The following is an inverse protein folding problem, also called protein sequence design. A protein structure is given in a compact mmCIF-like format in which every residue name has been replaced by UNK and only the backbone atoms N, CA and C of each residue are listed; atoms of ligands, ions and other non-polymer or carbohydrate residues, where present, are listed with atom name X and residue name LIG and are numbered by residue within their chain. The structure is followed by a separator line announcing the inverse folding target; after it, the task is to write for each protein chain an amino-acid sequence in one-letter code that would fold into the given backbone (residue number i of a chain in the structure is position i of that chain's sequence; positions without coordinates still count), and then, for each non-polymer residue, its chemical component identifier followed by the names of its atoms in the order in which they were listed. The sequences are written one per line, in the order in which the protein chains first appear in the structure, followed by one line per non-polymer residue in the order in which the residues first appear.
data_IF_167095086964
#
_entry.id   IF_167095086964
#
_cell.length_a   1.000
_cell.length_b   1.000
_cell.length_c   1.000
_cell.angle_alpha   90.00
_cell.angle_beta   90.00
_cell.angle_gamma   90.00
#
_symmetry.space_group_name_H-M   'P 1'
#
loop_
_entity.id
_entity.type
_entity.pdbx_description
1 polymer ?
#
# COMPACT_ATOMS: atom_id res chain seq x y z
N UNK A 1 -1.32 -12.88 -9.84
CA UNK A 1 -2.24 -14.35 -9.54
C UNK A 1 -3.33 -14.06 -8.29
N UNK A 2 -4.33 -14.96 -8.92
CA UNK A 2 -5.60 -14.67 -8.12
C UNK A 2 -5.88 -16.09 -6.79
N UNK A 3 -6.47 -15.54 -5.58
CA UNK A 3 -6.52 -16.31 -4.83
C UNK A 3 -8.33 -16.23 -4.17
N UNK A 4 -8.54 -17.53 -3.59
CA UNK A 4 -9.92 -17.61 -2.82
C UNK A 4 -10.09 -17.18 -1.59
N UNK A 5 -8.83 -17.29 -0.76
CA UNK A 5 -8.62 -16.80 0.46
C UNK A 5 -7.44 -16.03 0.66
N UNK A 6 -7.23 -15.29 1.79
CA UNK A 6 -6.23 -14.24 2.14
C UNK A 6 -5.34 -15.33 2.92
N UNK A 7 -5.46 -16.73 3.30
CA UNK A 7 -4.56 -17.57 3.47
C UNK A 7 -4.11 -18.04 2.39
N UNK A 8 -4.37 -18.62 1.26
CA UNK A 8 -3.66 -18.83 0.17
C UNK A 8 -2.57 -18.13 -0.93
N UNK A 9 -3.51 -16.78 -0.27
CA UNK A 9 -2.52 -15.67 -1.20
C UNK A 9 -1.22 -15.56 -0.38
N UNK A 10 -1.68 -15.47 1.30
CA UNK A 10 -0.39 -15.80 1.96
C UNK A 10 0.70 -16.60 2.14
N UNK A 11 0.17 -17.79 2.15
CA UNK A 11 1.71 -18.65 1.88
C UNK A 11 1.99 -18.64 0.68
N UNK A 12 1.23 -18.23 -0.17
CA UNK A 12 1.93 -18.18 -1.33
C UNK A 12 2.87 -16.36 -2.20
N UNK A 13 3.01 -15.93 -1.10
CA UNK A 13 3.65 -14.55 -1.24
C UNK A 13 4.79 -15.21 -0.30
N UNK A 14 4.29 -15.57 0.94
CA UNK A 14 5.75 -15.97 1.84
C UNK A 14 6.63 -17.31 1.06
N UNK A 15 6.10 -17.74 0.93
CA UNK A 15 6.80 -19.25 -0.03
C UNK A 15 7.56 -18.64 -0.90
N UNK A 16 7.41 -17.09 -1.87
CA UNK A 16 8.43 -16.72 -2.53
C UNK A 16 9.46 -15.69 -1.69
N UNK A 17 9.35 -15.06 -0.84
CA UNK A 17 10.44 -14.40 -0.29
C UNK A 17 10.81 -14.80 1.26
N UNK A 18 12.05 -14.98 1.28
CA UNK A 18 12.87 -15.95 2.43
C UNK A 18 14.31 -15.01 2.31
N UNK A 19 14.85 -15.14 3.41
CA UNK A 19 16.14 -14.87 3.57
C UNK A 19 16.94 -12.77 2.98
N UNK A 20 15.88 -12.79 3.40
CA UNK A 20 16.15 -10.96 2.83
C UNK A 20 15.44 -10.06 3.55
N UNK A 21 15.89 -8.75 3.08
CA UNK A 21 14.99 -7.58 4.16
C UNK A 21 13.72 -7.38 2.88
N UNK A 22 12.75 -7.01 3.64
CA UNK A 22 10.97 -6.83 4.18
C UNK A 22 10.99 -5.55 4.23
N UNK A 23 10.42 -4.57 3.30
CA UNK A 23 9.70 -3.48 4.26
C UNK A 23 8.11 -3.62 3.82
N UNK A 24 7.13 -2.82 4.53
CA UNK A 24 6.19 -3.54 4.88
C UNK A 24 5.45 -2.22 4.62
N UNK A 25 5.14 -1.06 3.45
CA UNK A 25 3.99 0.05 3.70
C UNK A 25 2.68 -0.42 4.34
N UNK A 26 2.27 1.03 4.67
CA UNK A 26 1.13 1.18 5.47
C UNK A 26 -0.27 0.22 4.81
N UNK A 27 -0.31 -1.01 5.19
CA UNK A 27 -1.40 -1.93 4.21
C UNK A 27 -2.30 -2.68 4.91
N UNK A 28 -3.45 -2.42 5.40
CA UNK A 28 -4.83 -3.20 6.34
C UNK A 28 -4.38 -4.52 5.72
N UNK A 29 -4.25 -5.21 4.66
CA UNK A 29 -4.59 -6.31 3.73
C UNK A 29 -3.31 -7.00 4.30
N UNK A 30 -1.79 -6.63 4.65
CA UNK A 30 -1.00 -7.17 4.82
C UNK A 30 -1.13 -7.61 6.16
N UNK A 31 -1.55 -6.68 6.87
CA UNK A 31 -2.26 -7.26 8.43
C UNK A 31 -2.66 -8.25 8.87
N UNK A 32 -3.93 -8.46 7.87
CA UNK A 32 -5.18 -9.21 7.95
C UNK A 32 -4.78 -10.60 7.61
N UNK A 33 -3.69 -10.65 6.16
CA UNK A 33 -2.99 -11.71 6.05
C UNK A 33 -2.31 -12.36 7.37
N UNK A 34 -1.36 -11.37 8.25
CA UNK A 34 -0.87 -12.13 9.14
C UNK A 34 0.89 -12.08 8.27
N UNK A 35 1.22 -11.19 7.21
CA UNK A 35 2.33 -11.62 6.61
C UNK A 35 3.17 -11.08 7.79
N UNK A 36 3.47 -10.36 8.72
CA UNK A 36 4.70 -9.93 9.47
C UNK A 36 5.41 -10.85 10.28
N UNK A 37 4.55 -11.96 10.70
CA UNK A 37 5.06 -13.02 11.59
C UNK A 37 5.21 -14.08 10.40
N UNK A 38 4.51 -14.30 9.64
CA UNK A 38 4.81 -15.14 8.13
C UNK A 38 5.97 -15.55 7.52
N UNK A 39 6.39 -13.84 7.14
CA UNK A 39 7.35 -13.89 6.85
C UNK A 39 8.75 -13.58 7.89
N UNK A 40 9.17 -13.16 8.89
CA UNK A 40 9.81 -13.72 10.17
C UNK A 40 10.45 -14.90 10.22
N UNK A 41 8.86 -15.47 10.31
CA UNK A 41 9.51 -17.42 10.53
C UNK A 41 10.02 -17.65 9.00
N UNK A 42 9.85 -17.41 8.11
CA UNK A 42 10.73 -17.13 6.68
C UNK A 42 12.12 -17.22 6.69
N UNK A 43 12.62 -16.39 8.35
CA UNK A 43 14.24 -16.07 8.27
C UNK A 43 14.36 -14.63 7.06
N UNK A 44 13.13 -13.79 7.08
CA UNK A 44 13.71 -12.19 6.48
C UNK A 44 13.57 -11.09 7.92
N UNK A 45 14.20 -10.36 7.62
CA UNK A 45 14.86 -9.29 8.67
C UNK A 45 13.38 -8.40 7.77
N UNK A 46 12.12 -7.97 8.87
CA UNK A 46 11.09 -7.12 8.22
C UNK A 46 10.82 -6.45 8.95
N UNK A 47 10.52 -5.14 7.81
CA UNK A 47 10.55 -3.94 8.61
C UNK A 47 8.99 -3.41 8.56
N UNK A 48 8.17 -2.91 9.49
CA UNK A 48 7.33 -2.09 9.22
C UNK A 48 6.86 -1.15 10.72
N UNK A 49 6.47 0.29 10.00
CA UNK A 49 6.33 1.01 10.94
C UNK A 49 4.98 1.08 11.46
N UNK A 50 4.05 0.19 11.62
CA UNK A 50 2.73 -0.27 12.00
C UNK A 50 3.25 -1.00 13.23
N UNK A 51 4.17 -1.70 13.37
CA UNK A 51 4.68 -2.89 14.51
C UNK A 51 5.85 -2.03 14.92
N UNK A 52 6.57 -1.25 14.17
CA UNK A 52 7.56 -0.64 15.45
C UNK A 52 8.03 0.68 14.49
N UNK A 53 7.01 1.86 15.33
CA UNK A 53 6.71 3.59 14.52
C UNK A 53 8.01 4.13 15.13
N UNK A 54 8.70 4.65 13.59
CA UNK A 54 10.12 5.50 13.87
C UNK A 54 10.36 5.84 12.48
N UNK A 55 11.11 6.95 12.39
CA UNK A 55 11.66 7.01 11.04
C UNK A 55 13.19 6.23 10.71
N UNK A 56 13.28 5.47 11.53
CA UNK A 56 14.34 5.04 11.81
C UNK A 56 13.96 3.55 10.57
N UNK A 57 12.80 2.82 11.43
CA UNK A 57 12.17 1.60 10.36
C UNK A 57 11.85 2.44 8.96
N UNK A 58 10.91 3.78 8.66
CA UNK A 58 10.93 3.88 7.71
C UNK A 58 11.80 3.83 6.93
N UNK A 59 13.03 4.50 7.07
CA UNK A 59 14.29 3.95 5.88
C UNK A 59 14.91 3.29 5.67
N UNK A 60 14.50 1.69 7.14
CA UNK A 60 14.99 0.56 6.51
C UNK A 60 13.80 0.04 5.42
N UNK A 61 12.41 0.44 5.21
CA UNK A 61 11.41 -0.11 4.91
C UNK A 61 11.99 0.45 3.05
N UNK A 62 12.42 1.84 3.27
CA UNK A 62 12.89 2.74 1.54
C UNK A 62 14.20 1.86 1.51
N UNK A 63 14.90 1.36 2.62
CA UNK A 63 16.28 0.03 1.82
C UNK A 63 16.10 -0.98 2.14
N UNK A 64 15.14 -1.53 1.86
CA UNK A 64 14.58 -3.28 1.79
C UNK A 64 14.50 -3.38 0.76
N UNK A 65 15.10 -4.93 0.34
CA UNK A 65 15.06 -5.33 -1.10
C UNK A 65 14.05 -5.81 -1.95
N UNK A 66 12.86 -6.15 -0.75
CA UNK A 66 11.19 -6.64 -1.26
C UNK A 66 10.30 -5.05 -0.63
N UNK A 67 9.78 -5.22 -1.46
CA UNK A 67 8.60 -4.49 -0.55
C UNK A 67 7.35 -4.82 -0.97
N UNK A 68 6.71 -4.74 0.12
CA UNK A 68 4.83 -5.19 0.25
C UNK A 68 3.88 -3.56 0.39
N UNK A 69 3.01 -3.75 -0.50
CA UNK A 69 1.93 -2.73 -0.14
C UNK A 69 0.72 -3.09 -1.03
N UNK A 70 -0.05 -2.60 -0.34
CA UNK A 70 -1.52 -2.38 -1.02
C UNK A 70 -1.58 -1.56 -2.46
N UNK A 71 -3.20 -1.84 -2.82
CA UNK A 71 -3.62 -0.16 -3.62
C UNK A 71 -4.64 0.43 -3.09
N UNK A 72 -4.84 1.96 -3.33
CA UNK A 72 -5.95 2.41 -3.20
C UNK A 72 -7.02 1.80 -4.11
N UNK A 73 -6.81 1.88 -5.37
CA UNK A 73 -7.47 1.18 -6.41
C UNK A 73 -6.65 0.41 -7.28
N UNK A 74 -7.47 -0.42 -8.59
CA UNK A 74 -6.48 -0.97 -9.38
C UNK A 74 -7.65 -1.19 -10.55
N UNK A 75 -7.41 -0.75 -11.59
CA UNK A 75 -8.18 -0.89 -13.02
C UNK A 75 -8.34 -2.05 -13.51
N UNK A 76 -8.81 -2.93 -14.01
CA UNK A 76 -9.06 -3.67 -15.18
C UNK A 76 -7.99 -3.26 -16.23
N UNK A 77 -8.42 -2.46 -16.35
CA UNK A 77 -7.25 -1.88 -18.21
C UNK A 77 -5.94 -2.00 -17.53
N UNK A 78 -5.23 -2.31 -16.00
CA UNK A 78 -4.13 -2.60 -15.44
C UNK A 78 -3.77 -1.40 -14.90
N UNK A 79 -4.03 -0.17 -14.42
CA UNK A 79 -3.32 0.91 -13.73
C UNK A 79 -3.24 0.79 -11.92
N UNK A 80 -2.63 0.54 -11.26
CA UNK A 80 -2.58 0.62 -9.86
C UNK A 80 -2.46 1.98 -9.42
N UNK A 81 -3.17 2.45 -8.44
CA UNK A 81 -3.42 3.79 -8.06
C UNK A 81 -3.03 3.74 -6.64
N UNK A 82 -2.25 4.50 -6.09
CA UNK A 82 -2.06 4.98 -4.81
C UNK A 82 -2.14 6.49 -4.39
N UNK A 83 -2.93 7.02 -3.36
CA UNK A 83 -2.69 8.33 -2.76
C UNK A 83 -1.70 8.05 -1.18
N UNK A 84 -1.01 9.35 -0.98
CA UNK A 84 -0.12 9.13 0.33
C UNK A 84 0.09 10.52 0.90
N UNK A 85 0.03 10.41 1.86
CA UNK A 85 0.52 11.38 2.91
C UNK A 85 1.53 12.02 2.84
N UNK A 86 2.68 11.31 3.79
CA UNK A 86 4.33 11.08 3.30
C UNK A 86 4.80 11.35 2.07
N UNK A 87 3.91 9.97 1.40
CA UNK A 87 5.46 9.85 0.08
C UNK A 87 5.89 8.78 0.08
N UNK A 88 6.27 8.24 1.76
CA UNK A 88 7.24 6.89 1.54
C UNK A 88 6.36 6.02 0.75
N UNK A 89 5.98 5.45 0.79
CA UNK A 89 4.92 4.43 0.27
C UNK A 89 4.93 4.22 -1.54
N UNK A 90 4.68 5.36 -2.07
CA UNK A 90 5.10 5.67 -3.31
C UNK A 90 6.10 6.10 -3.69
N UNK A 91 7.23 6.15 -2.93
CA UNK A 91 8.83 6.70 -3.13
C UNK A 91 9.48 4.74 -3.67
N UNK A 92 8.83 4.05 -2.39
CA UNK A 92 9.20 2.18 -2.49
C UNK A 92 8.82 1.76 -3.36
N UNK A 93 7.57 1.78 -3.74
CA UNK A 93 6.46 1.85 -4.74
C UNK A 93 6.97 1.80 -6.70
N UNK A 94 8.02 3.13 -6.58
CA UNK A 94 8.53 3.62 -8.11
C UNK A 94 9.80 3.65 -8.20
N UNK A 95 10.52 3.50 -6.74
CA UNK A 95 12.14 3.48 -7.09
C UNK A 95 12.90 2.07 -6.20
N UNK A 96 14.00 1.80 -6.61
CA UNK A 96 15.16 1.18 -5.77
C UNK A 96 14.69 -0.06 -5.17
N UNK A 97 13.74 -0.79 -5.60
CA UNK A 97 13.43 -1.98 -5.50
C UNK A 97 13.92 -3.25 -6.40
N UNK A 98 14.14 -4.64 -5.36
CA UNK A 98 14.46 -5.65 -6.73
C UNK A 98 13.36 -6.21 -6.87
N UNK A 99 12.59 -6.28 -6.11
CA UNK A 99 10.67 -6.70 -6.15
C UNK A 99 9.99 -6.40 -5.55
N UNK A 100 8.91 -5.63 -5.64
CA UNK A 100 7.58 -5.15 -5.66
C UNK A 100 6.29 -5.78 -5.58
N UNK A 101 5.70 -6.09 -4.18
CA UNK A 101 4.27 -7.22 -4.26
C UNK A 101 2.94 -6.09 -3.96
N UNK A 102 1.97 -6.02 -4.55
CA UNK A 102 1.06 -5.64 -4.76
C UNK A 102 -0.24 -6.57 -3.68
N UNK A 103 -0.63 -6.57 -3.14
CA UNK A 103 -1.87 -7.39 -2.13
C UNK A 103 -2.88 -6.65 -2.27
N UNK A 104 -4.16 -7.09 -3.11
CA UNK A 104 -5.07 -6.21 -2.77
C UNK A 104 -6.46 -6.93 -2.93
N UNK A 105 -7.83 -7.23 -2.04
CA UNK A 105 -8.60 -7.11 -2.31
C UNK A 105 -9.41 -7.03 -3.19
N UNK A 106 -10.55 -7.81 -3.85
CA UNK A 106 -11.06 -8.04 -4.94
C UNK A 106 -11.86 -7.02 -4.80
N UNK A 107 -12.90 -6.14 -3.91
CA UNK A 107 -12.89 -4.98 -3.49
C UNK A 107 -12.07 -3.18 -4.11
N UNK A 108 -11.19 -3.88 -4.49
CA UNK A 108 -10.27 -2.92 -5.00
C UNK A 108 -10.33 -3.03 -6.39
N UNK A 109 -10.92 -3.66 -7.09
CA UNK A 109 -10.76 -4.07 -8.63
C UNK A 109 -12.09 -2.66 -9.01
N UNK A 110 -11.54 -1.88 -10.40
CA UNK A 110 -12.29 -1.26 -10.67
C UNK A 110 -12.17 -1.23 -12.02
N UNK A 111 -13.61 -1.11 -12.71
CA UNK A 111 -13.69 -1.54 -14.85
C UNK A 111 -12.85 -0.22 -15.31
N UNK A 112 -12.41 0.73 -14.46
CA UNK A 112 -11.90 1.51 -16.20
C UNK A 112 -10.84 2.53 -14.90
N UNK A 113 -9.87 3.29 -15.30
CA UNK A 113 -8.76 4.23 -14.82
C UNK A 113 -9.72 5.27 -14.22
N UNK A 114 -10.53 5.99 -14.56
CA UNK A 114 -11.77 6.78 -14.14
C UNK A 114 -12.33 6.59 -12.78
N UNK A 115 -12.98 4.91 -12.57
CA UNK A 115 -13.19 4.52 -11.81
C UNK A 115 -12.42 3.92 -10.63
N UNK A 116 -11.46 3.81 -11.07
CA UNK A 116 -9.86 3.58 -9.65
C UNK A 116 -9.71 4.85 -9.43
N UNK A 117 -9.50 5.72 -10.20
CA UNK A 117 -8.89 7.47 -9.46
C UNK A 117 -10.44 7.74 -8.28
N UNK A 118 -11.56 7.57 -9.60
CA UNK A 118 -12.37 8.12 -8.41
C UNK A 118 -12.40 7.17 -7.22
N UNK A 119 -12.92 5.99 -6.92
CA UNK A 119 -12.37 5.18 -5.80
C UNK A 119 -11.51 5.67 -5.07
N UNK A 120 -9.90 5.75 -5.42
CA UNK A 120 -8.91 5.70 -4.92
C UNK A 120 -8.97 7.66 -4.11
N UNK A 121 -9.56 8.13 -4.49
CA UNK A 121 -9.76 9.74 -4.49
C UNK A 121 -11.20 9.46 -2.85
N UNK A 122 -12.73 9.08 -3.60
CA UNK A 122 -13.81 9.25 -2.74
C UNK A 122 -13.96 7.81 -1.65
N UNK A 123 -13.14 7.50 -1.82
CA UNK A 123 -13.66 5.71 -0.91
C UNK A 123 -12.07 5.50 -0.04
N UNK A 124 -11.21 5.22 -0.61
CA UNK A 124 -10.12 4.72 -0.30
C UNK A 124 -9.48 6.47 0.57
N UNK A 125 -9.30 7.22 -0.02
CA UNK A 125 -8.42 8.54 1.06
C UNK A 125 -9.87 8.58 1.87
N UNK A 126 -10.87 8.98 1.80
CA UNK A 126 -12.03 9.20 3.11
C UNK A 126 -11.55 8.36 4.04
N UNK A 127 -11.74 7.50 3.90
CA UNK A 127 -11.74 6.13 4.89
C UNK A 127 -10.60 6.35 5.50
N UNK A 128 -9.07 6.38 4.73
CA UNK A 128 -8.01 6.25 5.19
C UNK A 128 -7.96 7.98 6.68
N UNK A 129 -8.83 8.99 6.25
CA UNK A 129 -9.08 9.87 6.74
C UNK A 129 -9.56 9.50 8.31
N UNK A 130 -10.52 8.78 8.37
CA UNK A 130 -11.08 8.71 9.53
C UNK A 130 -9.79 7.56 10.66
N UNK A 131 -8.75 7.45 10.21
CA UNK A 131 -8.32 6.83 11.29
C UNK A 131 -7.29 7.61 11.80
N UNK A 132 -6.77 8.93 11.36
CA UNK A 132 -5.95 9.84 11.74
C UNK A 132 -6.92 10.94 12.39
N UNK A 133 -5.87 11.56 13.48
CA UNK A 133 -6.46 12.98 14.09
C UNK A 133 -6.46 13.81 13.23
N UNK A 134 -7.22 14.29 12.33
CA UNK A 134 -6.79 15.41 11.08
C UNK A 134 -8.50 15.87 11.10
N UNK A 135 -8.11 17.35 11.08
CA UNK A 135 -9.37 18.64 10.43
C UNK A 135 -9.20 18.56 9.31
N UNK A 136 -10.03 17.20 8.18
CA UNK A 136 -10.11 17.61 7.27
C UNK A 136 -11.97 17.55 6.98
N UNK A 137 -12.66 18.10 6.26
CA UNK A 137 -13.57 17.92 5.68
C UNK A 137 -14.54 16.07 5.28
N UNK A 138 -13.28 15.89 4.33
CA UNK A 138 -13.89 14.29 4.41
C UNK A 138 -13.89 13.32 5.39
N UNK A 139 -13.03 13.94 6.76
CA UNK A 139 -13.39 13.01 7.99
C UNK A 139 -14.83 12.99 8.67
N UNK A 140 -15.21 14.37 8.18
CA UNK A 140 -16.76 14.65 8.92
C UNK A 140 -17.97 13.67 8.12
N UNK A 141 -17.60 13.97 7.00
CA UNK A 141 -19.13 13.03 5.90
C UNK A 141 -18.08 12.14 5.31
N UNK A 142 -17.27 11.78 5.27
CA UNK A 142 -16.78 10.52 4.19
C UNK A 142 -16.98 10.86 2.65
N UNK A 143 -16.71 12.26 2.35
CA UNK A 143 -16.61 12.24 0.82
C UNK A 143 -15.18 13.14 0.89
N UNK A 144 -15.02 13.29 -0.21
CA UNK A 144 -14.13 13.98 -0.89
C UNK A 144 -14.42 15.33 -1.74
N UNK A 145 -13.89 16.25 -1.16
CA UNK A 145 -13.96 18.04 -1.08
C UNK A 145 -12.97 18.99 -2.08
N UNK A 146 -11.60 17.80 -2.36
CA UNK A 146 -11.39 18.30 -3.17
C UNK A 146 -10.03 19.22 -2.02
N UNK A 147 -10.38 19.31 -0.89
CA UNK A 147 -9.43 20.61 0.12
C UNK A 147 -8.41 20.65 -0.14
N UNK A 148 -8.28 21.87 0.55
CA UNK A 148 -6.73 22.38 0.82
C UNK A 148 -6.35 22.66 1.88
N UNK A 149 -7.05 21.37 2.81
CA UNK A 149 -6.61 21.63 4.41
C UNK A 149 -5.16 21.46 4.81
N UNK A 150 -4.32 22.05 5.52
CA UNK A 150 -3.07 21.80 5.62
C UNK A 150 -2.99 20.52 6.70
N UNK A 151 -4.03 20.08 7.32
CA UNK A 151 -3.94 18.62 7.49
C UNK A 151 -4.49 17.89 6.55
N UNK A 152 -4.39 17.55 5.39
CA UNK A 152 -4.72 16.76 4.17
C UNK A 152 -3.89 15.56 4.03
N UNK A 153 -4.32 14.47 4.24
CA UNK A 153 -3.24 13.04 4.24
C UNK A 153 -3.19 12.86 2.89
N UNK A 154 -3.75 13.23 2.07
CA UNK A 154 -3.85 12.64 0.48
C UNK A 154 -2.83 14.28 -0.90
N UNK A 155 -2.11 14.08 0.09
CA UNK A 155 -0.88 14.99 -1.13
C UNK A 155 -0.17 14.42 -2.11
N UNK A 156 -0.22 13.21 -2.20
CA UNK A 156 0.46 12.57 -3.67
C UNK A 156 0.05 11.27 -3.89
N UNK A 157 -0.27 11.26 -5.59
CA UNK A 157 -0.80 10.32 -6.57
C UNK A 157 0.31 9.71 -7.23
N UNK A 158 0.04 8.45 -7.12
CA UNK A 158 1.07 7.57 -8.20
C UNK A 158 0.26 6.38 -8.82
N UNK A 159 -0.05 6.62 -9.93
CA UNK A 159 -0.16 5.66 -10.76
C UNK A 159 0.87 5.24 -11.56
N UNK A 160 0.94 3.53 -11.76
CA UNK A 160 1.39 2.44 -12.04
C UNK A 160 0.81 2.02 -13.14
N UNK A 161 1.43 2.04 -14.45
CA UNK A 161 0.67 1.67 -16.00
C UNK A 161 1.50 -0.26 -16.24
N UNK A 162 3.02 -0.17 -15.29
CA UNK A 162 3.38 -1.22 -15.13
C UNK A 162 4.34 -1.70 -14.55
N UNK A 163 5.46 -2.65 -14.39
CA UNK A 163 6.48 -2.93 -13.73
C UNK A 163 7.38 -1.62 -13.86
N UNK A 164 8.39 -0.88 -13.09
CA UNK A 164 9.34 -0.02 -13.57
C UNK A 164 10.43 -0.68 -13.87
N UNK A 165 11.27 -0.52 -14.58
CA UNK A 165 12.05 -0.79 -15.67
C UNK A 165 13.89 -1.45 -14.69
N UNK A 166 13.66 -2.31 -14.63
CA UNK A 166 15.38 -2.38 -13.83
C UNK A 166 16.44 -1.57 -14.28
N UNK A 167 17.44 -1.34 -13.49
CA UNK A 167 18.47 0.08 -13.59
C UNK A 167 19.71 -1.37 -13.02
#
# INVERSE_FOLDING_TARGET
SRFETKEEAAEYLTGKIHDTTVGIGGCKTAQQMGLYEKLVDRNNEVYWHWIEPGDETLKHELEAKVFISSANAIAETGEIINIDGKGNRLAALAFGKKRVFIVAGVNKLCDDFDSALYRARNVAATQNATRFDVKTPCKIDGKCHDCRSPQRICNALLVLWGPMMEM
#
